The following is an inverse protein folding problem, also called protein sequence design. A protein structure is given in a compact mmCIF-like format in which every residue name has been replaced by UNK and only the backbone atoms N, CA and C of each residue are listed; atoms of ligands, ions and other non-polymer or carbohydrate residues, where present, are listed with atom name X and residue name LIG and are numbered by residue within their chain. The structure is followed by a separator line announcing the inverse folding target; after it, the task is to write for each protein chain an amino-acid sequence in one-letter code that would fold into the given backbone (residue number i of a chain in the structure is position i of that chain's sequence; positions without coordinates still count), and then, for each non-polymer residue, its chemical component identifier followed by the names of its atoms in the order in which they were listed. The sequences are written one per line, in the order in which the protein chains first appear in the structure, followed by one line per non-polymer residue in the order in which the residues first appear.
data_IF_102347212713
#
_entry.id   IF_102347212713
#
_cell.length_a   1.000
_cell.length_b   1.000
_cell.length_c   1.000
_cell.angle_alpha   90.00
_cell.angle_beta   90.00
_cell.angle_gamma   90.00
#
_symmetry.space_group_name_H-M   'P 1'
#
loop_
_entity.id
_entity.type
_entity.pdbx_description
1 polymer ?
#
# COMPACT_ATOMS: atom_id res chain seq x y z
N UNK A 1 -55.90 -25.66 -6.87
CA UNK A 1 -54.33 -25.93 -6.29
C UNK A 1 -53.87 -25.57 -7.96
N UNK A 2 -54.09 -24.03 -7.87
CA UNK A 2 -53.10 -23.82 -9.04
C UNK A 2 -51.71 -23.39 -8.38
N UNK A 3 -50.66 -23.67 -9.26
CA UNK A 3 -49.12 -24.10 -9.22
C UNK A 3 -49.18 -22.02 -8.90
N UNK A 4 -49.00 -21.95 -8.28
CA UNK A 4 -48.33 -20.99 -8.16
C UNK A 4 -46.27 -20.73 -8.65
N UNK A 5 -45.97 -20.85 -9.81
CA UNK A 5 -44.77 -20.74 -10.16
C UNK A 5 -44.04 -19.56 -9.09
N UNK A 6 -43.47 -19.99 -8.37
CA UNK A 6 -42.92 -19.04 -7.21
C UNK A 6 -41.78 -18.45 -7.63
N UNK A 7 -41.85 -17.00 -8.54
CA UNK A 7 -40.33 -16.49 -9.04
C UNK A 7 -39.51 -15.99 -8.03
N UNK A 8 -38.81 -16.85 -7.31
CA UNK A 8 -37.28 -16.21 -6.30
C UNK A 8 -37.98 -14.63 -6.33
N UNK A 9 -37.30 -13.96 -5.38
CA UNK A 9 -37.84 -12.34 -5.26
C UNK A 9 -36.42 -12.08 -5.92
N UNK A 10 -36.15 -11.46 -6.55
CA UNK A 10 -34.48 -11.14 -7.63
C UNK A 10 -33.95 -10.33 -7.04
N UNK A 11 -34.51 -9.26 -5.59
CA UNK A 11 -34.12 -8.52 -4.98
C UNK A 11 -32.90 -8.91 -3.73
N UNK A 12 -33.67 -9.86 -2.67
CA UNK A 12 -32.73 -10.62 -1.63
C UNK A 12 -31.54 -11.10 -2.59
N UNK A 13 -31.59 -11.73 -4.07
CA UNK A 13 -30.87 -12.63 -4.66
C UNK A 13 -29.39 -11.42 -4.90
N UNK A 14 -29.58 -10.29 -5.12
CA UNK A 14 -29.02 -9.31 -5.99
C UNK A 14 -28.19 -8.42 -4.64
N UNK A 15 -29.14 -8.20 -3.33
CA UNK A 15 -28.49 -8.29 -2.11
C UNK A 15 -27.38 -8.59 -1.68
N UNK A 16 -27.46 -10.34 -2.06
CA UNK A 16 -26.89 -11.06 -1.73
C UNK A 16 -25.14 -11.19 -2.10
N UNK A 17 -25.79 -10.96 -3.53
CA UNK A 17 -24.39 -10.74 -4.53
C UNK A 17 -24.12 -9.33 -4.53
N UNK A 18 -24.39 -8.51 -3.83
CA UNK A 18 -23.72 -6.97 -3.49
C UNK A 18 -22.77 -7.19 -2.28
N UNK A 19 -23.76 -7.99 -0.97
CA UNK A 19 -22.92 -8.28 0.16
C UNK A 19 -21.85 -8.87 -0.10
N UNK A 20 -21.65 -9.92 -0.71
CA UNK A 20 -20.26 -10.58 -1.25
C UNK A 20 -19.61 -10.07 -1.38
N UNK A 21 -19.74 -9.29 -2.53
CA UNK A 21 -18.64 -8.32 -3.28
C UNK A 21 -18.32 -7.57 -2.31
N UNK A 22 -18.85 -6.90 -1.35
CA UNK A 22 -18.83 -5.89 -0.44
C UNK A 22 -17.54 -6.47 0.40
N UNK A 23 -17.91 -7.79 0.82
CA UNK A 23 -16.62 -8.48 1.47
C UNK A 23 -15.46 -8.57 0.79
N UNK A 24 -15.74 -8.88 -0.65
CA UNK A 24 -14.12 -9.10 -0.99
C UNK A 24 -13.17 -8.08 -1.43
N UNK A 25 -14.20 -6.75 -1.79
CA UNK A 25 -13.83 -5.17 -1.74
C UNK A 25 -12.88 -5.20 -0.63
N UNK A 26 -13.60 -5.12 0.58
CA UNK A 26 -13.42 -4.54 2.13
C UNK A 26 -12.02 -5.51 2.44
N UNK A 27 -11.99 -6.76 2.04
CA UNK A 27 -10.89 -8.03 2.47
C UNK A 27 -9.49 -7.06 1.30
N UNK A 28 -10.00 -6.64 0.20
CA UNK A 28 -8.86 -6.11 -0.48
C UNK A 28 -8.34 -4.96 0.24
N UNK A 29 -9.51 -4.32 0.61
CA UNK A 29 -8.82 -2.62 1.07
C UNK A 29 -7.68 -3.29 2.15
N UNK A 30 -8.65 -3.79 3.46
CA UNK A 30 -7.07 -4.34 4.61
C UNK A 30 -6.14 -4.78 4.15
N UNK A 31 -6.28 -5.43 3.13
CA UNK A 31 -4.86 -6.43 2.45
C UNK A 31 -3.77 -5.17 2.14
N UNK A 32 -4.87 -4.31 1.48
CA UNK A 32 -3.59 -3.51 0.82
C UNK A 32 -2.69 -2.20 1.78
N UNK A 33 -3.95 -1.80 2.59
CA UNK A 33 -3.41 -1.23 3.77
C UNK A 33 -2.75 -2.12 4.31
N UNK A 34 -2.47 -3.17 4.82
CA UNK A 34 -1.67 -3.68 5.31
C UNK A 34 0.07 -3.87 5.03
N UNK A 35 -0.39 -3.90 3.72
CA UNK A 35 0.97 -4.03 2.83
C UNK A 35 1.68 -2.55 2.81
N UNK A 36 1.00 -1.29 2.19
CA UNK A 36 1.24 0.05 2.71
C UNK A 36 1.85 0.41 3.52
N UNK A 37 1.34 -0.55 5.15
CA UNK A 37 1.64 0.00 6.49
C UNK A 37 3.11 -1.07 6.48
N UNK A 38 2.86 -1.63 6.31
CA UNK A 38 4.41 -3.09 6.39
C UNK A 38 5.67 -2.41 5.64
N UNK A 39 5.10 -1.98 4.28
CA UNK A 39 6.61 -1.37 3.33
C UNK A 39 6.46 0.09 4.32
N UNK A 40 6.33 0.51 4.32
CA UNK A 40 6.29 2.45 5.54
C UNK A 40 7.34 2.01 6.70
N UNK A 41 6.17 0.95 7.56
CA UNK A 41 7.38 0.37 8.71
C UNK A 41 8.80 -0.12 8.14
N UNK A 42 9.13 -0.91 7.40
CA UNK A 42 10.19 -1.58 6.45
C UNK A 42 11.19 0.20 5.76
N UNK A 43 10.76 0.95 5.39
CA UNK A 43 11.16 2.10 4.99
C UNK A 43 11.78 2.83 6.03
N UNK A 44 10.89 3.03 7.24
CA UNK A 44 11.30 3.94 8.20
C UNK A 44 12.55 2.87 9.01
N UNK A 45 12.33 1.62 9.14
CA UNK A 45 13.87 0.69 9.73
C UNK A 45 14.63 1.22 8.31
N UNK A 46 14.83 1.05 7.61
CA UNK A 46 15.89 1.30 6.27
C UNK A 46 16.58 2.95 6.49
N UNK A 47 15.40 3.65 6.46
CA UNK A 47 15.51 5.28 6.67
C UNK A 47 16.77 5.31 7.85
N UNK A 48 16.41 4.69 9.09
CA UNK A 48 16.91 5.11 10.23
C UNK A 48 18.24 4.50 10.11
N UNK A 49 18.34 3.46 9.88
CA UNK A 49 20.02 2.76 9.26
C UNK A 49 20.85 3.60 8.43
N UNK A 50 19.99 4.20 7.07
CA UNK A 50 21.05 5.07 6.15
C UNK A 50 21.40 6.64 7.10
N UNK A 51 20.63 6.82 8.47
CA UNK A 51 21.10 8.37 9.19
C UNK A 51 22.18 7.63 10.29
N UNK A 52 21.87 6.69 10.63
CA UNK A 52 22.97 5.95 11.62
C UNK A 52 23.93 5.82 10.92
N UNK A 53 24.34 5.49 9.76
CA UNK A 53 25.45 5.51 8.77
C UNK A 53 25.81 6.59 8.58
N UNK A 54 25.21 7.14 8.02
CA UNK A 54 25.54 9.18 7.83
C UNK A 54 25.83 9.53 8.60
N UNK A 55 25.59 9.29 9.95
CA UNK A 55 26.69 9.82 11.13
C UNK A 55 27.68 9.56 11.68
N UNK A 56 27.60 8.19 11.22
CA UNK A 56 29.07 7.98 11.36
C UNK A 56 29.84 7.98 10.38
N UNK A 57 29.54 8.15 9.10
CA UNK A 57 30.43 8.70 7.96
C UNK A 57 30.62 9.93 8.51
N UNK A 58 29.81 11.11 8.78
CA UNK A 58 30.27 12.60 9.35
C UNK A 58 30.95 12.27 10.30
N UNK A 59 31.11 11.15 11.31
CA UNK A 59 32.10 11.54 12.34
C UNK A 59 33.84 11.01 11.82
N UNK A 60 33.77 10.20 10.85
CA UNK A 60 35.16 10.13 10.13
C UNK A 60 35.57 10.89 9.58
N UNK A 61 34.42 11.67 8.54
CA UNK A 61 35.22 12.63 7.94
C UNK A 61 35.64 13.43 8.29
N UNK A 62 35.20 14.11 9.78
CA UNK A 62 35.40 15.44 11.01
C UNK A 62 36.75 14.75 11.42
N UNK A 63 36.79 13.57 12.36
CA UNK A 63 37.87 12.87 12.35
C UNK A 63 39.18 12.61 10.92
N UNK A 64 39.29 12.53 10.18
CA UNK A 64 40.29 12.66 9.03
C UNK A 64 40.25 13.98 8.80
N UNK A 65 40.25 14.97 9.11
CA UNK A 65 39.56 16.90 8.46
C UNK A 65 40.49 17.56 10.05
N UNK A 66 40.73 16.94 10.71
CA UNK A 66 41.36 17.33 12.12
C UNK A 66 43.37 17.66 11.86
N UNK A 67 43.46 19.03 12.31
CA UNK A 67 44.53 19.30 12.09
C UNK A 67 45.56 18.51 12.83
N UNK A 68 46.57 18.19 12.29
CA UNK A 68 48.10 17.53 12.61
C UNK A 68 48.00 15.77 12.57
N UNK A 69 46.49 15.48 11.81
CA UNK A 69 46.55 13.60 12.00
C UNK A 69 47.41 13.43 10.44
N UNK A 70 48.21 12.31 11.16
CA UNK A 70 49.48 11.58 9.51
C UNK A 70 48.53 11.24 8.68
N UNK A 71 49.26 11.02 7.77
CA UNK A 71 48.77 11.15 6.28
C UNK A 71 48.14 9.87 6.37
N UNK A 72 48.63 8.62 7.11
CA UNK A 72 48.14 7.14 6.88
C UNK A 72 46.95 6.92 7.83
N UNK A 73 46.55 7.65 9.13
CA UNK A 73 45.43 7.39 9.30
C UNK A 73 44.17 8.25 8.72
N UNK A 74 44.67 9.48 8.09
CA UNK A 74 43.41 10.57 7.36
C UNK A 74 43.46 9.45 6.01
N UNK A 75 44.11 8.48 5.62
CA UNK A 75 44.11 7.65 4.46
C UNK A 75 43.09 6.35 4.61
N UNK A 76 43.04 6.11 6.01
CA UNK A 76 42.19 4.73 6.39
C UNK A 76 41.24 5.46 6.75
N UNK A 77 40.73 6.67 7.32
CA UNK A 77 39.86 7.17 7.99
C UNK A 77 39.05 7.30 6.27
N UNK A 78 39.26 7.72 5.15
CA UNK A 78 38.38 7.84 4.10
C UNK A 78 38.10 6.43 3.59
N UNK A 79 39.00 5.63 3.35
CA UNK A 79 38.87 4.00 3.22
C UNK A 79 38.23 3.44 3.91
N UNK A 80 37.65 3.87 4.99
CA UNK A 80 36.25 3.31 6.14
C UNK A 80 35.32 4.29 5.63
N UNK A 81 35.05 5.73 5.28
CA UNK A 81 33.51 5.88 4.56
C UNK A 81 33.49 5.27 3.63
N UNK A 82 34.45 5.00 2.37
CA UNK A 82 34.16 4.98 1.19
C UNK A 82 33.54 2.75 1.25
N UNK A 83 34.14 2.28 2.36
CA UNK A 83 33.57 0.72 2.94
C UNK A 83 31.76 0.94 3.57
N UNK A 84 31.84 2.00 3.68
CA UNK A 84 30.48 2.22 4.58
C UNK A 84 29.77 2.61 3.39
N UNK A 85 29.81 3.53 2.68
CA UNK A 85 29.19 3.77 1.05
C UNK A 85 29.02 2.76 0.29
N UNK A 86 29.96 1.76 -0.13
CA UNK A 86 29.45 0.94 -1.05
C UNK A 86 29.21 -0.18 -0.40
N UNK A 87 29.18 -0.71 0.82
CA UNK A 87 29.00 -2.03 1.71
C UNK A 87 30.40 -3.26 1.84
N UNK A 88 30.21 -4.04 2.66
CA UNK A 88 31.78 -4.72 2.89
C UNK A 88 31.21 -6.08 1.61
N UNK A 89 32.41 -6.24 0.79
CA UNK A 89 32.39 -7.20 -0.28
C UNK A 89 32.15 -8.25 0.61
N UNK A 90 31.25 -9.34 0.16
CA UNK A 90 31.17 -10.24 0.81
C UNK A 90 29.92 -10.80 1.92
N UNK A 91 29.33 -9.52 2.38
CA UNK A 91 28.82 -9.93 3.28
C UNK A 91 27.26 -9.95 2.96
N UNK A 92 26.43 -11.32 2.91
CA UNK A 92 24.84 -11.41 2.53
C UNK A 92 23.65 -10.79 3.57
N UNK A 93 23.19 -9.48 3.02
CA UNK A 93 21.92 -9.15 4.26
C UNK A 93 21.94 -7.86 4.41
N UNK A 94 20.67 -7.22 5.12
CA UNK A 94 20.71 -5.79 5.41
C UNK A 94 22.10 -5.17 6.15
N UNK A 95 22.44 -6.08 7.00
CA UNK A 95 23.74 -5.63 7.65
C UNK A 95 24.86 -5.05 7.03
N UNK A 96 25.24 -5.90 5.44
CA UNK A 96 26.43 -5.55 4.34
C UNK A 96 25.74 -4.48 3.62
N UNK A 97 24.76 -4.41 3.01
CA UNK A 97 24.20 -3.49 2.44
C UNK A 97 24.74 -1.66 2.43
N UNK A 98 25.40 -1.05 1.87
CA UNK A 98 26.56 0.36 1.74
C UNK A 98 25.07 1.55 2.61
N UNK A 99 25.40 2.46 2.57
CA UNK A 99 24.69 3.66 1.98
C UNK A 99 23.63 3.68 0.83
N UNK A 100 24.55 3.94 0.19
CA UNK A 100 23.70 3.98 -1.11
C UNK A 100 22.72 3.25 -1.92
N UNK A 101 22.84 1.63 -1.66
CA UNK A 101 22.38 0.20 -1.57
C UNK A 101 20.98 0.48 -0.80
N UNK A 102 20.93 1.17 0.75
CA UNK A 102 19.95 0.65 1.60
C UNK A 102 18.86 2.13 1.03
N UNK A 103 19.73 3.68 0.62
CA UNK A 103 19.35 4.29 -0.07
C UNK A 103 18.02 4.44 -0.80
N UNK A 104 18.70 3.32 -1.71
CA UNK A 104 17.90 2.99 -2.89
C UNK A 104 16.82 2.19 -2.53
N UNK A 105 17.06 1.12 -1.51
CA UNK A 105 15.91 0.00 -0.96
C UNK A 105 14.68 0.94 -0.05
N UNK A 106 15.35 2.12 0.28
CA UNK A 106 14.13 2.86 1.15
C UNK A 106 13.05 3.48 -0.20
N UNK A 107 13.87 4.32 -1.18
CA UNK A 107 13.29 4.62 -2.15
C UNK A 107 12.29 3.76 -2.99
N UNK A 108 12.83 2.35 -2.85
CA UNK A 108 11.48 1.20 -3.34
C UNK A 108 11.19 0.90 -2.35
N UNK A 109 10.87 0.67 -1.13
CA UNK A 109 9.92 0.00 0.09
C UNK A 109 8.58 1.40 -0.29
N UNK A 110 9.10 2.87 -0.12
CA UNK A 110 8.17 4.30 -0.20
C UNK A 110 7.09 3.77 -1.68
N UNK A 111 7.79 3.26 -2.69
CA UNK A 111 6.83 3.49 -4.13
C UNK A 111 6.08 2.22 -3.55
N UNK A 112 6.70 1.13 -3.09
CA UNK A 112 5.45 -0.28 -3.11
C UNK A 112 4.73 0.29 -1.60
N UNK A 113 4.84 0.96 -1.05
CA UNK A 113 3.97 1.70 -0.23
C UNK A 113 2.95 2.70 -0.58
N UNK A 114 3.37 3.50 -1.07
CA UNK A 114 2.33 4.47 -2.08
C UNK A 114 1.53 3.59 -3.14
N UNK A 115 1.94 3.02 -3.67
CA UNK A 115 1.05 1.96 -4.92
C UNK A 115 0.77 1.30 -3.65
N UNK A 116 0.47 0.53 -2.85
CA UNK A 116 -0.41 -0.34 -1.93
C UNK A 116 -1.47 0.56 -1.44
N UNK A 117 -0.71 2.12 -1.04
CA UNK A 117 -2.05 3.02 -0.64
C UNK A 117 -2.79 3.61 -1.16
N UNK A 118 -2.27 3.76 -2.73
CA UNK A 118 -3.23 4.20 -3.93
C UNK A 118 -4.23 3.00 -4.52
N UNK A 119 -3.80 1.32 -4.32
CA UNK A 119 -4.93 0.66 -4.88
C UNK A 119 -5.87 0.44 -3.38
N UNK A 120 -5.34 0.52 -2.30
CA UNK A 120 -6.49 1.07 -0.90
C UNK A 120 -7.51 1.74 -1.21
N UNK A 121 -6.93 3.12 -1.77
CA UNK A 121 -7.93 4.38 -2.07
C UNK A 121 -8.94 3.91 -3.05
N UNK A 122 -8.51 3.40 -4.56
CA UNK A 122 -9.36 2.82 -5.34
C UNK A 122 -10.71 1.69 -4.42
N UNK A 123 -9.98 0.85 -3.87
CA UNK A 123 -10.75 -0.19 -3.19
C UNK A 123 -11.63 0.42 -2.46
N UNK A 124 -11.28 1.28 -1.60
CA UNK A 124 -12.24 2.22 -0.59
C UNK A 124 -13.26 2.80 -1.41
N UNK A 125 -13.06 3.60 -2.68
CA UNK A 125 -13.97 3.89 -3.22
C UNK A 125 -15.37 2.96 -3.93
N UNK A 126 -14.83 1.87 -4.33
CA UNK A 126 -15.89 0.59 -4.65
C UNK A 126 -16.26 0.39 -3.36
N UNK A 127 -15.91 -0.32 -2.16
CA UNK A 127 -16.51 -0.58 -1.21
C UNK A 127 -17.61 0.38 -1.13
N UNK A 128 -17.36 1.83 -0.99
CA UNK A 128 -18.45 2.97 -0.67
C UNK A 128 -19.49 3.16 -1.99
N UNK A 129 -18.96 2.30 -2.83
CA UNK A 129 -20.38 3.10 -3.67
C UNK A 129 -21.32 1.51 -3.88
N UNK A 130 -20.68 0.28 -3.65
CA UNK A 130 -21.62 -0.71 -2.73
C UNK A 130 -22.51 -0.67 -1.74
N UNK A 131 -21.49 -0.25 -0.80
CA UNK A 131 -22.85 -0.05 0.05
C UNK A 131 -23.74 0.95 -0.38
N UNK A 132 -23.46 2.49 -0.47
CA UNK A 132 -24.70 3.60 -0.94
C UNK A 132 -25.73 2.45 -1.56
N UNK A 133 -25.15 1.77 -2.67
CA UNK A 133 -26.26 0.30 -3.44
C UNK A 133 -27.06 -0.11 -3.00
N UNK A 134 -26.39 -1.08 -1.61
CA UNK A 134 -27.18 -1.90 -0.42
C UNK A 134 -28.19 -1.04 0.13
N UNK A 135 -27.61 0.06 0.17
CA UNK A 135 -28.61 1.11 1.28
C UNK A 135 -30.24 1.83 0.05
N UNK A 136 -29.45 2.30 -0.78
CA UNK A 136 -30.41 2.35 -1.75
C UNK A 136 -31.76 1.56 -2.26
N UNK A 137 -30.99 0.39 -2.32
CA UNK A 137 -32.00 -1.37 -2.91
C UNK A 137 -32.73 -0.93 -1.22
N UNK A 138 -32.04 -1.07 -0.10
CA UNK A 138 -32.99 -1.16 0.79
C UNK A 138 -34.36 -0.13 1.51
N UNK A 139 -34.04 1.11 0.68
CA UNK A 139 -34.87 2.34 0.63
C UNK A 139 -36.14 2.01 -0.56
N UNK A 140 -35.51 1.38 -1.55
CA UNK A 140 -36.36 1.07 -2.41
C UNK A 140 -37.38 0.07 -2.15
N UNK A 141 -36.83 -1.00 -1.08
CA UNK A 141 -38.05 -1.95 -0.55
C UNK A 141 -38.92 -0.96 0.25
N UNK A 142 -38.48 -0.31 0.73
CA UNK A 142 -39.53 0.49 1.92
C UNK A 142 -40.56 1.61 1.41
N UNK A 143 -40.14 1.87 0.01
CA UNK A 143 -40.85 3.05 -0.94
C UNK A 143 -41.49 2.58 -1.55
N UNK A 144 -41.11 1.36 -2.46
CA UNK A 144 -41.56 0.71 -3.80
C UNK A 144 -41.32 1.33 -4.41
N UNK A 145 -40.24 2.42 -4.77
CA UNK A 145 -39.84 3.29 -5.96
C UNK A 145 -38.65 2.27 -7.06
N UNK A 146 -39.29 1.82 -8.03
CA UNK A 146 -38.41 1.63 -9.06
C UNK A 146 -37.42 2.40 -10.02
N UNK A 147 -36.98 3.26 -9.82
CA UNK A 147 -36.69 4.51 -9.89
C UNK A 147 -35.06 4.22 -8.62
N UNK A 148 -35.05 3.88 -7.56
CA UNK A 148 -34.30 3.57 -6.36
C UNK A 148 -33.15 2.46 -6.65
N UNK A 149 -34.01 1.71 -7.53
CA UNK A 149 -33.37 -0.25 -7.77
C UNK A 149 -32.51 0.36 -8.98
N UNK A 150 -32.98 1.35 -9.79
CA UNK A 150 -31.92 1.72 -11.06
C UNK A 150 -30.86 2.20 -10.75
N UNK A 151 -31.19 3.37 -9.62
CA UNK A 151 -30.05 4.31 -9.21
C UNK A 151 -29.28 3.44 -8.39
N UNK A 152 -29.53 2.84 -7.88
CA UNK A 152 -28.71 1.73 -6.77
C UNK A 152 -28.10 0.69 -7.52
N UNK A 153 -28.66 -0.21 -8.59
CA UNK A 153 -27.76 -0.38 -9.70
C UNK A 153 -26.44 -0.06 -10.55
N UNK A 154 -26.96 1.53 -10.83
CA UNK A 154 -25.70 2.51 -11.53
C UNK A 154 -24.65 2.43 -10.51
N UNK A 155 -25.06 2.69 -9.19
CA UNK A 155 -23.96 2.75 -8.37
C UNK A 155 -23.06 1.58 -7.80
N UNK A 156 -23.23 0.25 -8.06
CA UNK A 156 -23.07 -0.95 -7.59
C UNK A 156 -21.92 -1.43 -8.73
N UNK A 157 -22.78 -0.78 -9.95
CA UNK A 157 -21.65 -0.98 -11.11
C UNK A 157 -20.60 0.07 -11.20
N UNK A 158 -20.81 1.29 -10.82
CA UNK A 158 -19.67 2.37 -10.60
C UNK A 158 -18.88 1.83 -9.42
N UNK A 159 -19.11 1.51 -8.30
CA UNK A 159 -18.25 1.02 -7.61
C UNK A 159 -17.44 -0.20 -8.22
N UNK A 160 -18.04 -0.91 -8.80
CA UNK A 160 -17.54 -2.50 -8.94
C UNK A 160 -16.00 -1.23 -10.23
N UNK A 161 -16.52 -0.52 -10.85
CA UNK A 161 -15.25 0.00 -12.21
C UNK A 161 -14.29 0.55 -11.57
N UNK A 162 -14.74 1.18 -11.07
CA UNK A 162 -13.76 2.01 -9.91
C UNK A 162 -12.48 1.04 -9.12
N UNK A 163 -13.02 -0.12 -8.17
CA UNK A 163 -12.42 -1.11 -8.02
C UNK A 163 -11.27 -2.04 -8.91
N UNK A 164 -11.77 -2.48 -10.51
CA UNK A 164 -11.51 -2.83 -11.49
C UNK A 164 -10.32 -1.86 -12.06
N UNK A 165 -10.01 -0.51 -12.18
CA UNK A 165 -10.13 0.29 -12.58
C UNK A 165 -8.64 0.57 -11.30
N UNK A 166 -8.90 0.42 -10.31
CA UNK A 166 -7.68 0.54 -9.32
C UNK A 166 -7.05 -0.85 -9.48
N UNK A 167 -7.33 -1.70 -9.42
CA UNK A 167 -6.48 -3.04 -9.40
C UNK A 167 -5.63 -3.41 -10.72
N UNK A 168 -6.55 -2.48 -12.47
CA UNK A 168 -5.45 -2.87 -12.70
C UNK A 168 -4.38 -1.63 -13.43
N UNK A 169 -4.74 -0.57 -12.25
CA UNK A 169 -3.82 1.01 -12.85
C UNK A 169 -2.71 0.82 -11.56
N UNK A 170 -3.01 -0.19 -10.52
CA UNK A 170 -2.08 -0.42 -9.50
C UNK A 170 -1.23 -1.82 -9.13
N UNK A 171 -1.81 -2.90 -10.08
CA UNK A 171 -1.42 -4.06 -10.23
C UNK A 171 0.43 -3.81 -11.10
#
# INVERSE_FOLDING_TARGET
MEQQATKAPRLPLMVAGLAVLLVILHLGTVAAQRESLQASMAASDANTMVQSMSARETVLIAHANQGGLDADVRSDSLAQVQRLRQGSVGGQGMRSAGIDELEARVKQLRAQAEAAADRSGWLGLGETGVVLALLLLAFAQMLGGRVLVWLGGALALSGVLAAVVGVLLTA
#
